data_IF_916127075730
#
_entry.id   IF_916127075730
#
_cell.length_a   1.000
_cell.length_b   1.000
_cell.length_c   1.000
_cell.angle_alpha   90.00
_cell.angle_beta   90.00
_cell.angle_gamma   90.00
#
_symmetry.space_group_name_H-M   'P 1'
#
loop_
_entity.id
_entity.type
_entity.pdbx_description
1 polymer ?
#
# COMPACT_ATOMS: atom_id res chain seq x y z
N UNK A 1 0.65 25.94 6.43
CA UNK A 1 0.41 26.06 7.56
C UNK A 1 0.90 24.70 8.56
N UNK A 2 0.89 24.78 9.83
CA UNK A 2 1.75 23.64 10.67
C UNK A 2 1.34 22.78 11.00
N UNK A 3 1.38 21.43 10.77
CA UNK A 3 0.74 20.78 11.38
C UNK A 3 1.91 19.62 12.60
N UNK A 4 1.57 19.49 13.63
CA UNK A 4 2.65 18.69 14.49
C UNK A 4 1.96 17.14 14.38
N UNK A 5 2.58 16.00 14.03
CA UNK A 5 2.22 14.88 14.20
C UNK A 5 2.43 14.70 15.87
N UNK A 6 0.93 14.19 16.57
CA UNK A 6 0.51 13.84 17.62
C UNK A 6 1.00 12.15 17.91
N UNK A 7 1.01 11.50 16.73
CA UNK A 7 1.32 10.12 16.98
C UNK A 7 2.33 9.23 16.94
N UNK A 8 3.18 10.15 16.12
CA UNK A 8 4.67 8.86 16.07
C UNK A 8 5.70 9.46 16.58
N UNK A 9 6.35 10.58 16.12
CA UNK A 9 7.38 11.96 16.32
C UNK A 9 6.92 13.37 16.80
N UNK A 10 5.73 13.26 17.11
CA UNK A 10 5.74 15.40 17.88
C UNK A 10 6.80 15.70 17.31
N UNK A 11 7.07 15.65 16.13
CA UNK A 11 7.72 16.80 14.86
C UNK A 11 6.24 17.80 14.51
N UNK A 12 6.95 18.85 14.19
CA UNK A 12 5.93 19.87 13.70
C UNK A 12 6.61 19.94 11.99
N UNK A 13 5.20 19.53 11.19
CA UNK A 13 5.83 19.59 9.69
C UNK A 13 4.97 20.46 9.29
N UNK A 14 5.36 21.48 7.96
CA UNK A 14 4.61 22.79 6.82
C UNK A 14 3.56 21.71 5.88
N UNK A 15 2.71 22.33 6.10
CA UNK A 15 1.71 21.78 5.09
C UNK A 15 1.48 23.25 4.01
N UNK A 16 2.16 22.90 2.78
CA UNK A 16 2.15 23.83 1.83
C UNK A 16 0.49 24.25 0.67
N UNK A 17 0.78 24.89 -0.12
CA UNK A 17 -0.27 24.67 -0.87
C UNK A 17 0.07 25.21 -2.30
N UNK A 18 0.11 24.87 -3.32
CA UNK A 18 0.65 25.21 -4.97
C UNK A 18 -0.51 26.45 -5.05
N UNK A 19 0.20 27.29 -5.44
CA UNK A 19 -0.15 28.52 -6.12
C UNK A 19 -1.43 28.66 -7.59
N UNK A 20 -0.65 27.13 -8.04
CA UNK A 20 -1.02 27.41 -9.61
C UNK A 20 -1.80 26.29 -9.89
N UNK A 21 -2.13 25.19 -9.24
CA UNK A 21 -2.87 24.07 -9.00
C UNK A 21 -3.57 23.15 -7.67
N UNK A 22 -3.66 24.34 -6.49
CA UNK A 22 -3.90 23.91 -5.51
C UNK A 22 -3.54 22.39 -4.77
N UNK A 23 -2.64 21.78 -5.15
CA UNK A 23 -2.22 20.98 -4.51
C UNK A 23 -1.75 21.13 -3.42
N UNK A 24 -1.68 19.88 -2.43
CA UNK A 24 -1.75 20.17 -1.14
C UNK A 24 -0.27 19.14 -0.85
N UNK A 25 0.76 19.30 0.15
CA UNK A 25 1.94 18.42 0.05
C UNK A 25 2.83 19.34 1.24
N UNK A 26 3.22 18.20 2.03
CA UNK A 26 4.50 18.42 3.11
C UNK A 26 5.57 18.87 2.48
N UNK A 27 6.04 20.10 2.75
CA UNK A 27 7.00 20.67 2.79
C UNK A 27 8.20 19.95 3.95
N UNK A 28 9.90 19.91 2.99
CA UNK A 28 10.63 19.75 4.11
C UNK A 28 10.45 17.84 5.25
N UNK A 29 9.39 17.37 3.93
CA UNK A 29 9.48 15.64 4.80
C UNK A 29 10.81 15.36 4.95
N UNK A 30 10.83 13.78 5.51
CA UNK A 30 12.05 13.50 6.25
C UNK A 30 12.24 12.27 4.80
N UNK A 31 13.40 12.93 4.80
CA UNK A 31 14.01 11.61 3.29
C UNK A 31 13.59 10.27 3.35
N UNK A 32 13.68 9.67 2.58
CA UNK A 32 14.05 8.02 2.28
C UNK A 32 14.02 7.62 3.26
N UNK A 33 15.38 7.03 3.60
CA UNK A 33 16.46 6.88 4.75
C UNK A 33 16.00 7.12 5.68
N UNK A 34 15.63 8.17 6.32
CA UNK A 34 14.22 8.76 7.75
C UNK A 34 13.28 8.15 7.70
N UNK A 35 12.43 7.68 7.06
CA UNK A 35 10.99 7.75 7.27
C UNK A 35 10.56 6.80 7.60
N UNK A 36 11.45 5.65 7.81
CA UNK A 36 11.09 4.20 8.35
C UNK A 36 10.80 4.63 9.98
N UNK A 37 11.86 5.52 10.78
CA UNK A 37 11.34 5.97 12.23
C UNK A 37 9.54 6.31 12.57
N UNK A 38 9.02 6.98 11.62
CA UNK A 38 7.50 7.32 11.53
C UNK A 38 6.76 5.83 11.32
N UNK A 39 7.06 4.69 10.86
CA UNK A 39 5.71 3.84 10.49
C UNK A 39 6.71 2.57 11.63
N UNK A 40 7.62 2.89 12.84
CA UNK A 40 7.78 1.85 13.31
C UNK A 40 7.17 1.96 14.79
N UNK A 41 5.70 2.59 14.46
CA UNK A 41 4.84 2.42 15.91
C UNK A 41 4.24 1.09 16.17
N UNK A 42 4.71 0.26 17.17
CA UNK A 42 4.12 -0.85 17.63
C UNK A 42 2.19 -1.47 17.10
N UNK A 43 1.96 0.01 16.54
CA UNK A 43 0.29 -0.19 15.74
C UNK A 43 0.46 -0.34 14.35
N UNK A 44 1.11 -0.44 14.01
CA UNK A 44 1.29 -0.21 12.28
C UNK A 44 1.09 -1.43 11.58
N UNK A 45 1.94 -3.21 13.18
CA UNK A 45 1.11 -4.38 12.55
C UNK A 45 0.46 -4.77 13.41
N UNK A 46 -0.11 -3.97 14.78
CA UNK A 46 -0.57 -4.81 15.47
C UNK A 46 -2.45 -4.38 15.37
N UNK A 47 -2.43 -3.46 14.41
CA UNK A 47 -4.16 -3.65 14.00
C UNK A 47 -4.30 -4.82 12.74
N UNK A 48 -3.89 -5.49 12.63
CA UNK A 48 -4.18 -6.98 12.15
C UNK A 48 -4.76 -8.12 13.02
N UNK A 49 -4.53 -8.31 14.09
CA UNK A 49 -5.00 -9.63 14.74
C UNK A 49 -5.15 -9.52 16.19
N UNK A 50 -4.81 -8.71 16.84
CA UNK A 50 -4.44 -9.19 18.35
C UNK A 50 -6.07 -8.97 19.27
N UNK A 51 -7.00 -8.34 18.77
CA UNK A 51 -8.00 -8.26 20.06
C UNK A 51 -8.87 -9.40 19.65
N UNK A 52 -9.23 -10.26 20.96
CA UNK A 52 -10.46 -11.42 20.85
C UNK A 52 -11.49 -10.73 21.32
N UNK A 53 -12.41 -11.09 20.82
CA UNK A 53 -14.20 -10.07 20.98
C UNK A 53 -14.78 -10.30 19.61
N UNK A 54 -16.40 -9.50 20.23
CA UNK A 54 -17.18 -9.15 18.96
C UNK A 54 -16.89 -7.71 19.02
N UNK A 55 -15.79 -7.42 18.75
CA UNK A 55 -14.82 -5.98 18.12
C UNK A 55 -14.23 -6.70 16.60
N UNK A 56 -13.67 -7.62 17.26
CA UNK A 56 -12.54 -8.08 16.28
C UNK A 56 -13.44 -8.99 14.96
N UNK A 57 -14.63 -9.70 15.26
CA UNK A 57 -15.39 -10.00 14.78
C UNK A 57 -16.20 -9.02 13.56
N UNK A 58 -16.34 -7.78 14.21
CA UNK A 58 -16.78 -6.69 13.00
C UNK A 58 -15.81 -6.33 12.51
N UNK A 59 -15.00 -5.58 12.72
CA UNK A 59 -13.31 -5.52 12.14
C UNK A 59 -13.05 -6.76 11.05
N UNK A 60 -12.98 -7.54 11.43
CA UNK A 60 -13.19 -8.54 9.99
C UNK A 60 -14.43 -8.64 9.18
N UNK A 61 -15.30 -8.19 9.55
CA UNK A 61 -16.41 -8.23 8.44
C UNK A 61 -16.05 -7.11 7.62
N UNK A 62 -16.12 -6.03 8.41
CA UNK A 62 -15.47 -4.22 7.89
C UNK A 62 -14.57 -4.71 6.88
N UNK A 63 -13.32 -5.55 7.50
CA UNK A 63 -12.41 -5.46 6.50
C UNK A 63 -12.91 -6.45 5.33
N UNK A 64 -13.19 -7.86 5.10
CA UNK A 64 -13.82 -8.33 3.96
C UNK A 64 -14.72 -7.27 3.23
N UNK A 65 -15.88 -6.88 3.67
CA UNK A 65 -16.69 -6.02 2.94
C UNK A 65 -15.78 -5.05 2.23
N UNK A 66 -15.03 -4.15 2.62
CA UNK A 66 -14.15 -2.93 2.09
C UNK A 66 -13.03 -3.85 0.84
N UNK A 67 -12.50 -5.09 1.25
CA UNK A 67 -11.68 -5.77 0.16
C UNK A 67 -12.38 -6.10 -0.94
N UNK A 68 -13.83 -6.72 -0.55
CA UNK A 68 -14.43 -6.99 -2.01
C UNK A 68 -15.13 -5.62 -2.62
N UNK A 69 -15.24 -4.65 -2.17
CA UNK A 69 -15.42 -2.78 -2.79
C UNK A 69 -14.20 -2.95 -3.43
N UNK A 70 -12.85 -2.99 -2.86
CA UNK A 70 -11.49 -2.62 -3.42
C UNK A 70 -11.51 -3.60 -5.04
N UNK A 71 -11.75 -4.80 -4.84
CA UNK A 71 -11.83 -6.09 -5.86
C UNK A 71 -12.36 -5.52 -7.30
N UNK A 72 -13.83 -5.01 -6.64
CA UNK A 72 -14.80 -4.67 -7.87
C UNK A 72 -14.55 -4.02 -8.41
N UNK A 73 -14.08 -2.84 -7.81
CA UNK A 73 -13.45 -1.27 -8.25
C UNK A 73 -12.36 -1.57 -9.21
N UNK A 74 -11.45 -2.31 -8.89
CA UNK A 74 -10.51 -3.13 -9.97
C UNK A 74 -11.03 -3.93 -11.05
N UNK A 75 -11.54 -4.44 -10.71
CA UNK A 75 -12.55 -5.54 -11.51
C UNK A 75 -13.37 -4.15 -13.02
N UNK A 76 -14.06 -3.58 -12.24
CA UNK A 76 -14.71 -2.19 -12.83
C UNK A 76 -14.15 -1.27 -13.94
N UNK A 77 -12.96 -0.91 -13.36
CA UNK A 77 -12.17 0.03 -14.05
C UNK A 77 -11.05 -0.50 -15.18
N UNK A 78 -10.63 -1.98 -14.62
CA UNK A 78 -10.05 -3.02 -15.77
C UNK A 78 -10.53 -3.22 -17.02
N UNK A 79 -12.16 -3.35 -17.16
CA UNK A 79 -12.84 -4.39 -18.02
C UNK A 79 -12.48 -5.32 -17.79
N UNK A 80 -12.20 -6.20 -16.85
CA UNK A 80 -11.81 -7.43 -16.96
C UNK A 80 -11.94 -8.76 -15.55
N UNK A 81 -12.30 -9.74 -15.10
CA UNK A 81 -12.39 -9.94 -14.04
C UNK A 81 -11.36 -11.04 -13.80
N UNK A 82 -10.36 -10.91 -14.28
CA UNK A 82 -8.51 -11.85 -14.19
C UNK A 82 -8.10 -11.36 -14.98
N UNK A 83 -6.85 -11.40 -14.89
CA UNK A 83 -5.54 -10.83 -15.60
C UNK A 83 -4.55 -10.81 -14.61
N UNK A 84 -3.22 -9.76 -14.95
CA UNK A 84 -1.72 -10.38 -14.34
C UNK A 84 -1.86 -8.36 -13.27
N UNK A 85 -2.15 -8.56 -11.94
CA UNK A 85 -2.33 -7.32 -11.16
C UNK A 85 -0.72 -7.36 -10.51
N UNK A 86 -0.42 -6.55 -10.34
CA UNK A 86 0.90 -5.77 -9.21
C UNK A 86 -0.05 -5.25 -8.36
N UNK A 87 0.34 -5.45 -6.87
CA UNK A 87 0.00 -4.80 -5.68
C UNK A 87 1.15 -4.43 -5.04
N UNK A 88 1.63 -3.09 -5.36
CA UNK A 88 2.83 -2.39 -4.82
C UNK A 88 1.98 -1.49 -3.20
N UNK A 89 3.34 -1.80 -2.66
CA UNK A 89 2.92 -1.50 -0.82
C UNK A 89 0.99 -2.82 -0.41
N UNK A 90 1.47 -3.79 -0.29
CA UNK A 90 0.60 -4.67 -0.57
C UNK A 90 0.45 -4.76 0.97
N UNK A 91 0.99 -4.21 1.94
CA UNK A 91 1.18 -4.46 3.19
C UNK A 91 1.03 -6.03 3.76
N UNK A 92 0.43 -6.11 4.77
CA UNK A 92 0.05 -7.88 4.96
C UNK A 92 -0.54 -8.69 3.97
N UNK A 93 -0.71 -8.12 2.74
CA UNK A 93 -1.18 -9.09 1.31
C UNK A 93 -2.72 -9.46 1.57
N UNK A 94 -3.59 -9.42 2.35
CA UNK A 94 -4.82 -8.97 2.20
C UNK A 94 -5.59 -8.55 0.74
N UNK A 95 -5.18 -7.98 0.26
CA UNK A 95 -5.93 -7.17 -0.71
C UNK A 95 -5.29 -8.27 -1.85
N UNK A 96 -4.23 -8.77 -2.16
CA UNK A 96 -3.34 -9.14 -2.77
C UNK A 96 -3.74 -11.12 -3.02
N UNK A 97 -4.33 -11.30 -1.66
CA UNK A 97 -5.30 -12.11 -1.41
C UNK A 97 -6.50 -12.53 -1.63
N UNK A 98 -7.34 -11.65 -1.73
CA UNK A 98 -8.33 -11.23 -2.18
C UNK A 98 -8.39 -11.55 -3.64
N UNK A 99 -7.32 -10.75 -4.48
CA UNK A 99 -7.36 -10.60 -5.70
C UNK A 99 -6.97 -11.91 -6.13
N UNK A 100 -5.93 -12.65 -5.73
CA UNK A 100 -5.87 -14.11 -6.25
C UNK A 100 -6.93 -15.26 -6.12
N UNK A 101 -8.00 -15.12 -5.20
CA UNK A 101 -8.57 -15.87 -5.03
C UNK A 101 -10.07 -15.57 -5.60
N UNK A 102 -9.92 -14.45 -6.51
CA UNK A 102 -10.77 -14.35 -7.58
C UNK A 102 -10.31 -14.53 -8.92
N UNK A 103 -9.55 -15.39 -9.23
CA UNK A 103 -8.81 -15.38 -10.33
C UNK A 103 -7.50 -14.24 -11.16
N UNK A 104 -7.36 -13.59 -10.32
CA UNK A 104 -5.95 -13.03 -10.53
C UNK A 104 -4.90 -13.75 -10.61
N UNK A 105 -3.85 -13.31 -11.70
CA UNK A 105 -2.37 -13.52 -11.01
C UNK A 105 -1.85 -12.48 -10.88
N UNK A 106 -1.05 -12.54 -9.26
CA UNK A 106 -0.91 -11.22 -8.49
C UNK A 106 0.45 -11.71 -7.97
N UNK A 107 1.50 -10.15 -8.36
CA UNK A 107 2.61 -9.63 -8.35
C UNK A 107 2.32 -9.13 -7.01
N UNK A 108 3.04 -9.02 -5.53
CA UNK A 108 2.79 -7.95 -4.48
C UNK A 108 4.04 -7.23 -4.57
N UNK A 109 4.44 -6.67 -3.65
CA UNK A 109 6.06 -5.83 -3.43
C UNK A 109 5.37 -4.79 -2.36
N UNK A 110 6.16 -4.95 -1.08
CA UNK A 110 6.41 -4.29 0.30
C UNK A 110 7.52 -4.19 0.77
N UNK A 111 7.75 -2.80 1.51
CA UNK A 111 9.17 -2.46 1.80
C UNK A 111 9.54 -3.14 3.05
N UNK A 112 8.30 -3.19 4.04
CA UNK A 112 8.47 -4.13 5.24
C UNK A 112 8.56 -5.05 5.42
N UNK A 113 9.64 -6.16 5.72
CA UNK A 113 9.98 -7.37 5.70
C UNK A 113 9.53 -8.44 6.53
N UNK A 114 8.75 -7.88 7.86
CA UNK A 114 7.67 -8.13 8.69
C UNK A 114 5.94 -8.20 8.30
N UNK A 115 5.60 -7.20 7.34
CA UNK A 115 4.78 -7.18 6.80
C UNK A 115 4.49 -8.69 5.19
N UNK A 116 5.92 -8.63 4.87
CA UNK A 116 6.39 -9.77 3.96
C UNK A 116 6.35 -11.26 4.62
N UNK A 117 6.67 -11.18 5.30
CA UNK A 117 6.71 -12.84 6.56
C UNK A 117 4.95 -12.64 6.60
N UNK A 118 4.67 -12.17 7.32
CA UNK A 118 3.25 -11.99 7.66
C UNK A 118 2.10 -12.85 6.33
N UNK A 119 2.59 -11.86 4.92
CA UNK A 119 1.76 -12.32 4.04
C UNK A 119 2.24 -13.97 3.35
N UNK A 120 3.21 -14.05 3.80
CA UNK A 120 3.87 -16.00 3.58
C UNK A 120 3.27 -16.56 4.11
N UNK A 121 3.43 -16.51 5.59
CA UNK A 121 3.23 -17.36 6.28
C UNK A 121 1.07 -17.43 6.27
N UNK A 122 0.72 -16.58 5.95
CA UNK A 122 -0.95 -16.78 6.48
C UNK A 122 -1.37 -16.89 4.84
N UNK A 123 -1.03 -16.74 3.86
CA UNK A 123 -1.90 -16.66 2.69
C UNK A 123 -0.63 -17.13 1.63
N UNK A 124 0.23 -18.03 1.75
CA UNK A 124 1.49 -18.32 1.08
C UNK A 124 1.72 -17.12 -0.34
N UNK A 125 1.66 -16.16 -0.02
CA UNK A 125 2.30 -15.55 -0.52
C UNK A 125 3.83 -14.78 -0.58
N UNK A 126 4.20 -14.39 -2.09
CA UNK A 126 5.50 -14.37 -2.33
C UNK A 126 5.52 -13.26 -2.56
N UNK A 127 5.55 -12.13 -1.40
CA UNK A 127 6.20 -10.71 -1.51
C UNK A 127 7.47 -10.46 -1.40
N UNK A 128 7.78 -9.01 -2.67
CA UNK A 128 8.84 -9.06 -2.91
C UNK A 128 9.24 -8.01 -2.06
N UNK A 129 10.42 -7.29 -1.70
CA UNK A 129 10.63 -6.03 -2.14
C UNK A 129 10.40 -5.50 -2.77
N UNK A 130 10.22 -3.90 -2.53
CA UNK A 130 9.44 -2.86 -3.12
C UNK A 130 11.22 -2.55 -4.34
N UNK A 131 12.34 -2.85 -4.02
CA UNK A 131 12.88 -2.72 -5.36
C UNK A 131 13.32 -3.80 -6.30
N UNK A 132 12.36 -4.43 -6.02
CA UNK A 132 12.01 -5.66 -7.33
C UNK A 132 11.44 -5.32 -8.16
N UNK A 133 10.86 -3.76 -8.01
CA UNK A 133 10.02 -3.22 -9.19
C UNK A 133 10.89 -2.89 -10.37
N UNK A 134 12.16 -2.89 -10.24
CA UNK A 134 12.77 -3.02 -11.62
C UNK A 134 13.18 -4.25 -12.22
N UNK A 135 13.26 -5.24 -11.40
CA UNK A 135 12.93 -6.82 -11.98
C UNK A 135 11.95 -7.20 -13.04
N UNK A 136 10.66 -6.40 -13.10
CA UNK A 136 9.42 -7.11 -14.03
C UNK A 136 9.91 -6.22 -15.09
N UNK A 137 9.52 -7.20 -15.99
CA UNK A 137 9.06 -7.15 -17.66
C UNK A 137 8.52 -5.77 -18.02
N UNK A 138 8.64 -4.51 -18.87
CA UNK A 138 7.59 -3.64 -19.57
C UNK A 138 6.29 -4.47 -19.67
N UNK A 139 5.44 -3.52 -19.69
CA UNK A 139 4.22 -4.16 -19.85
C UNK A 139 3.72 -5.46 -19.39
N UNK A 140 4.13 -5.94 -18.63
CA UNK A 140 3.91 -7.24 -17.82
C UNK A 140 2.50 -7.44 -16.88
N UNK A 141 1.86 -6.27 -16.56
CA UNK A 141 0.76 -5.98 -15.75
C UNK A 141 -0.31 -5.25 -16.37
N UNK A 142 -1.51 -6.13 -16.43
CA UNK A 142 -2.95 -5.39 -16.88
C UNK A 142 -3.35 -4.20 -15.93
N UNK A 143 -2.95 -4.64 -14.35
CA UNK A 143 -3.21 -3.55 -13.92
C UNK A 143 -2.57 -3.45 -12.33
N UNK A 144 -2.27 -2.32 -12.21
CA UNK A 144 -1.02 -2.02 -11.03
C UNK A 144 -2.41 -1.43 -9.86
N UNK A 145 -1.83 -1.42 -8.73
CA UNK A 145 -2.40 -0.64 -7.50
C UNK A 145 -1.77 -0.15 -6.67
N UNK A 146 -1.85 0.69 -5.72
CA UNK A 146 -1.43 1.74 -4.85
C UNK A 146 -2.36 1.81 -4.11
N UNK A 147 -2.56 1.24 -2.73
CA UNK A 147 -3.65 1.44 -1.55
C UNK A 147 -2.94 2.19 -0.75
N UNK A 148 -2.62 3.57 -0.70
CA UNK A 148 -2.60 4.25 0.61
C UNK A 148 -1.12 4.29 0.31
N UNK A 149 0.05 4.57 -0.39
CA UNK A 149 1.18 4.06 -1.04
C UNK A 149 1.88 5.75 -1.74
N UNK A 150 1.13 6.46 -3.11
CA UNK A 150 1.12 7.24 -3.12
C UNK A 150 1.57 8.62 -2.57
N UNK A 151 0.98 8.62 -1.36
CA UNK A 151 1.23 9.77 -0.60
C UNK A 151 2.48 9.53 0.16
N UNK A 152 3.74 8.54 0.47
CA UNK A 152 4.28 8.03 0.43
C UNK A 152 5.49 7.66 -0.17
N UNK A 153 5.47 8.57 -1.44
CA UNK A 153 6.18 8.37 -2.67
C UNK A 153 7.30 9.78 -2.44
N UNK A 154 8.59 9.50 -2.36
CA UNK A 154 9.18 10.50 -2.52
C UNK A 154 9.55 11.21 -3.91
N UNK A 155 9.85 10.34 -4.82
CA UNK A 155 10.27 10.64 -5.66
C UNK A 155 9.12 9.90 -7.03
N UNK A 156 7.86 10.93 -6.95
CA UNK A 156 6.85 10.27 -7.58
C UNK A 156 6.48 10.24 -8.81
N UNK A 157 7.45 11.13 -9.38
CA UNK A 157 7.73 11.10 -11.22
C UNK A 157 8.78 10.70 -11.51
N UNK A 158 9.35 9.82 -11.12
CA UNK A 158 9.93 8.69 -11.29
C UNK A 158 9.34 7.36 -11.15
N UNK A 159 9.22 7.08 -10.10
CA UNK A 159 7.87 6.44 -9.72
C UNK A 159 6.83 6.02 -11.25
N UNK A 160 6.05 7.18 -11.59
CA UNK A 160 5.22 7.00 -12.08
C UNK A 160 5.16 6.88 -13.75
N UNK A 161 6.94 6.97 -13.98
CA UNK A 161 7.39 6.90 -15.04
C UNK A 161 7.77 4.78 -15.47
N UNK A 162 8.42 4.82 -14.01
CA UNK A 162 8.70 3.10 -13.84
C UNK A 162 7.23 2.49 -14.14
N UNK A 163 6.17 2.70 -13.19
CA UNK A 163 4.76 2.06 -13.31
C UNK A 163 3.78 2.39 -14.42
N UNK A 164 4.35 3.57 -15.47
CA UNK A 164 3.50 3.62 -16.70
C UNK A 164 4.69 2.26 -17.74
N UNK A 165 6.12 1.84 -17.44
CA UNK A 165 6.56 1.24 -18.28
C UNK A 165 6.06 -0.54 -18.15
N UNK A 166 5.65 -0.23 -16.81
CA UNK A 166 4.81 -2.08 -16.13
C UNK A 166 4.08 -2.28 -16.74
#
# INVERSE_FOLDING_TARGET
MTCIDHYASSEAFYLCRCQDCDFLFTQDFPVEAEIGKYYETPDYISHSDTKKGLMNKAYHWVRGYMLGRKARLVAREAHRKEGHLLDIGTGTGYFADTMKRRGWQVEAVEKNAQARAFAKEHFGLDVKPDTALQDFAPGSFDVITLWHVMEHLEHLNETWDTLNSL
#
